data_IF_111676878467
#
_entry.id   IF_111676878467
#
_cell.length_a   1.000
_cell.length_b   1.000
_cell.length_c   1.000
_cell.angle_alpha   90.00
_cell.angle_beta   90.00
_cell.angle_gamma   90.00
#
_symmetry.space_group_name_H-M   'P 1'
#
loop_
_entity.id
_entity.type
_entity.pdbx_description
1 polymer ?
#
# COMPACT_ATOMS: atom_id res chain seq x y z
N UNK A 1 14.02 27.98 0.21
CA UNK A 1 14.01 27.26 1.76
C UNK A 1 12.42 27.00 1.93
N UNK A 2 12.13 25.65 1.72
CA UNK A 2 10.59 25.05 2.73
C UNK A 2 11.12 23.60 1.64
N UNK A 3 11.51 22.78 2.93
CA UNK A 3 11.82 21.39 2.39
C UNK A 3 10.85 20.77 3.61
N UNK A 4 9.30 20.39 3.66
CA UNK A 4 8.49 19.65 3.93
C UNK A 4 7.40 18.76 3.67
N UNK A 5 7.31 17.24 4.15
CA UNK A 5 6.22 16.45 3.91
C UNK A 5 5.97 15.69 2.24
N UNK A 6 7.16 15.18 2.32
CA UNK A 6 6.85 13.67 1.46
C UNK A 6 7.75 12.46 2.19
N UNK A 7 7.57 12.56 3.85
CA UNK A 7 8.51 11.32 4.45
C UNK A 7 7.88 10.91 5.00
N UNK A 8 6.51 10.24 5.78
CA UNK A 8 6.65 9.64 6.86
C UNK A 8 5.31 8.52 6.67
N UNK A 9 6.21 7.53 5.77
CA UNK A 9 4.86 5.80 5.90
C UNK A 9 6.46 5.01 6.13
N UNK A 10 7.21 4.88 6.55
CA UNK A 10 7.93 3.36 6.91
C UNK A 10 8.89 3.80 8.66
N UNK A 11 7.82 3.14 9.12
CA UNK A 11 8.79 2.97 10.46
C UNK A 11 7.68 1.91 10.75
N UNK A 12 6.55 0.84 10.47
CA UNK A 12 6.36 -0.29 11.25
C UNK A 12 6.91 -1.79 10.05
N UNK A 13 7.39 -1.70 9.22
CA UNK A 13 8.73 -2.77 8.90
C UNK A 13 9.51 -2.59 9.63
N UNK A 14 10.34 -0.84 10.04
CA UNK A 14 11.54 -1.27 10.93
C UNK A 14 11.30 -1.83 12.23
N UNK A 15 10.38 -2.23 12.72
CA UNK A 15 10.79 -2.86 14.40
C UNK A 15 10.31 -4.38 14.17
N UNK A 16 9.98 -5.02 13.25
CA UNK A 16 10.23 -6.22 13.08
C UNK A 16 11.40 -6.71 12.31
N UNK A 17 11.82 -5.89 11.72
CA UNK A 17 12.85 -5.61 10.30
C UNK A 17 14.27 -5.72 11.23
N UNK A 18 13.97 -4.48 12.20
CA UNK A 18 15.14 -4.24 13.25
C UNK A 18 15.34 -4.98 13.57
N UNK A 19 15.39 -6.10 13.87
CA UNK A 19 16.07 -7.38 14.74
C UNK A 19 16.96 -8.40 13.93
N UNK A 20 17.40 -8.04 12.51
CA UNK A 20 17.21 -9.10 11.29
C UNK A 20 18.01 -7.87 10.10
N UNK A 21 17.82 -7.03 10.18
CA UNK A 21 19.38 -5.74 9.58
C UNK A 21 20.41 -5.12 10.07
N UNK A 22 20.57 -5.53 11.98
CA UNK A 22 21.62 -5.40 12.10
C UNK A 22 23.27 -6.23 11.62
N UNK A 23 22.21 -7.96 11.23
CA UNK A 23 23.29 -8.78 11.33
C UNK A 23 23.71 -8.96 10.28
N UNK A 24 23.12 -9.04 8.86
CA UNK A 24 23.50 -8.97 7.49
C UNK A 24 24.47 -7.89 6.50
N UNK A 25 24.24 -6.76 6.98
CA UNK A 25 25.09 -5.78 6.42
C UNK A 25 26.57 -5.64 7.02
N UNK A 26 27.42 -6.74 7.39
CA UNK A 26 28.98 -6.48 7.51
C UNK A 26 29.49 -7.25 6.48
N UNK A 27 28.83 -8.04 5.33
CA UNK A 27 29.91 -9.16 4.94
C UNK A 27 29.58 -9.42 3.33
N UNK A 28 28.52 -8.82 2.62
CA UNK A 28 28.00 -9.08 1.51
C UNK A 28 28.16 -7.69 0.25
N UNK A 29 29.75 -7.48 -0.29
CA UNK A 29 30.10 -6.77 -1.29
C UNK A 29 29.90 -8.44 -2.18
N UNK A 30 29.17 -8.23 -3.38
CA UNK A 30 29.80 -8.95 -4.63
C UNK A 30 30.74 -8.62 -5.35
N UNK A 31 31.59 -9.70 -6.22
CA UNK A 31 32.75 -9.21 -6.48
C UNK A 31 32.68 -8.67 -8.22
N UNK A 32 33.51 -8.64 -8.75
CA UNK A 32 33.46 -7.82 -10.07
C UNK A 32 33.10 -9.01 -10.90
N UNK A 33 32.10 -7.74 -12.22
CA UNK A 33 31.79 -9.04 -13.29
C UNK A 33 32.10 -9.34 -14.51
N UNK A 34 31.82 -10.19 -14.60
CA UNK A 34 32.56 -11.43 -15.88
C UNK A 34 33.67 -12.04 -15.65
N UNK A 35 33.12 -12.79 -15.05
CA UNK A 35 34.32 -13.64 -13.92
C UNK A 35 33.30 -15.56 -14.47
N UNK A 36 33.76 -16.59 -14.62
CA UNK A 36 33.39 -17.62 -15.00
C UNK A 36 32.26 -18.31 -14.11
N UNK A 37 32.36 -17.70 -13.01
CA UNK A 37 31.50 -17.71 -11.68
C UNK A 37 29.68 -17.42 -12.33
N UNK A 38 29.54 -16.48 -13.00
CA UNK A 38 28.64 -15.87 -13.63
C UNK A 38 27.64 -17.00 -14.59
N UNK A 39 28.58 -17.56 -15.36
CA UNK A 39 27.93 -18.88 -16.11
C UNK A 39 27.57 -19.92 -15.83
N UNK A 40 27.93 -20.49 -14.61
CA UNK A 40 27.36 -21.06 -13.33
C UNK A 40 26.73 -20.89 -12.46
N UNK A 41 26.21 -19.80 -12.25
CA UNK A 41 25.26 -19.24 -11.62
C UNK A 41 24.37 -19.16 -12.34
N UNK A 42 24.27 -18.61 -13.93
CA UNK A 42 23.22 -18.68 -14.92
C UNK A 42 22.35 -20.40 -15.34
N UNK A 43 23.24 -21.04 -14.93
CA UNK A 43 23.31 -23.08 -14.84
C UNK A 43 22.43 -22.62 -13.77
N UNK A 44 23.10 -22.93 -12.95
CA UNK A 44 22.28 -23.29 -11.55
C UNK A 44 20.97 -22.55 -11.47
N UNK A 45 20.54 -21.27 -11.89
CA UNK A 45 19.62 -20.54 -11.62
C UNK A 45 18.85 -21.08 -12.72
N UNK A 46 18.91 -21.56 -14.01
CA UNK A 46 18.16 -22.19 -14.54
C UNK A 46 17.33 -23.69 -14.56
N UNK A 47 18.44 -24.23 -13.60
CA UNK A 47 18.36 -25.67 -12.81
C UNK A 47 17.57 -25.74 -11.39
N UNK A 48 17.40 -24.37 -10.86
CA UNK A 48 16.87 -24.57 -9.64
C UNK A 48 15.67 -24.00 -10.10
N UNK A 49 15.48 -23.08 -11.03
CA UNK A 49 13.97 -22.65 -11.73
C UNK A 49 13.17 -24.37 -11.86
N UNK A 50 13.47 -25.22 -12.32
CA UNK A 50 12.97 -26.54 -12.68
C UNK A 50 13.20 -27.42 -11.48
N UNK A 51 13.55 -27.55 -10.35
CA UNK A 51 13.77 -28.24 -9.06
C UNK A 51 12.33 -27.09 -8.31
N UNK A 52 12.53 -25.99 -8.31
CA UNK A 52 11.01 -24.81 -7.49
C UNK A 52 9.42 -25.36 -8.17
N UNK A 53 9.73 -25.51 -8.86
CA UNK A 53 8.83 -26.18 -10.24
C UNK A 53 7.77 -27.73 -9.21
N UNK A 54 8.96 -28.71 -9.05
CA UNK A 54 8.53 -30.09 -8.81
C UNK A 54 8.12 -29.60 -7.02
N UNK A 55 9.36 -28.72 -6.51
CA UNK A 55 8.67 -28.63 -4.96
C UNK A 55 7.61 -27.82 -4.80
N UNK A 56 7.02 -26.94 -5.65
CA UNK A 56 5.70 -26.25 -5.80
C UNK A 56 4.93 -26.93 -5.97
N UNK A 57 5.24 -28.18 -6.63
CA UNK A 57 4.21 -29.03 -6.73
C UNK A 57 3.56 -30.27 -5.90
N UNK A 58 4.57 -30.72 -5.41
CA UNK A 58 4.84 -31.13 -4.03
C UNK A 58 3.96 -30.42 -2.93
N UNK A 59 4.53 -29.14 -2.31
CA UNK A 59 3.90 -28.75 -1.64
C UNK A 59 2.41 -28.76 -1.94
N UNK A 60 1.71 -28.45 -3.19
CA UNK A 60 -0.21 -28.45 -3.45
C UNK A 60 -0.74 -30.23 -2.64
N UNK A 61 0.50 -30.75 -2.39
CA UNK A 61 0.10 -32.26 -2.20
C UNK A 61 0.55 -32.36 -0.57
N UNK A 62 0.65 -31.60 0.45
CA UNK A 62 0.96 -31.69 1.75
C UNK A 62 -0.45 -30.82 2.57
N UNK A 63 -1.91 -30.57 3.24
CA UNK A 63 -2.16 -30.53 3.77
C UNK A 63 -1.96 -30.59 5.20
N UNK A 64 -1.10 -30.59 5.68
CA UNK A 64 -0.97 -30.23 7.66
C UNK A 64 0.46 -29.69 7.75
N UNK A 65 -0.21 -28.36 8.63
CA UNK A 65 0.45 -27.65 8.79
C UNK A 65 -0.44 -27.00 10.08
N UNK A 66 -0.74 -27.54 11.22
CA UNK A 66 -0.81 -27.14 12.38
C UNK A 66 -0.09 -27.19 13.66
N UNK A 67 1.21 -25.74 14.19
CA UNK A 67 1.56 -25.99 14.81
C UNK A 67 3.19 -25.10 14.85
N UNK A 68 3.48 -24.46 13.80
CA UNK A 68 4.96 -23.86 13.84
C UNK A 68 4.93 -22.71 14.74
N UNK A 69 5.80 -22.82 15.28
CA UNK A 69 6.35 -21.91 16.16
C UNK A 69 7.37 -20.28 15.79
N UNK A 70 6.90 -19.11 16.11
CA UNK A 70 7.91 -18.28 16.14
C UNK A 70 9.39 -18.25 15.39
N UNK A 71 9.91 -19.46 16.54
CA UNK A 71 11.80 -19.47 16.25
C UNK A 71 11.58 -20.24 15.08
N UNK A 72 10.84 -21.58 15.10
CA UNK A 72 10.89 -22.83 13.96
C UNK A 72 10.69 -21.67 12.65
N UNK A 73 9.78 -20.98 12.26
CA UNK A 73 9.41 -20.14 11.21
C UNK A 73 10.45 -19.23 10.90
N UNK A 74 10.65 -18.37 11.70
CA UNK A 74 11.91 -17.73 11.75
C UNK A 74 13.27 -18.25 11.41
N UNK A 75 13.58 -19.56 12.14
CA UNK A 75 14.81 -20.01 12.17
C UNK A 75 14.77 -20.53 10.76
N UNK A 76 13.84 -21.47 9.69
CA UNK A 76 13.91 -21.78 8.66
C UNK A 76 14.02 -21.28 7.61
N UNK A 77 13.27 -20.17 7.53
CA UNK A 77 13.67 -18.35 7.01
C UNK A 77 15.19 -18.39 7.17
N UNK A 78 15.64 -17.87 7.64
CA UNK A 78 17.01 -17.54 7.90
C UNK A 78 18.05 -18.67 7.84
N UNK A 79 17.66 -20.22 7.56
CA UNK A 79 18.62 -21.04 7.08
C UNK A 79 18.49 -20.95 5.60
N UNK A 80 17.19 -21.31 5.06
CA UNK A 80 16.86 -20.69 3.58
C UNK A 80 17.31 -20.26 3.28
N UNK A 81 17.58 -18.45 3.58
CA UNK A 81 18.62 -17.83 3.31
C UNK A 81 20.17 -17.85 3.21
N UNK A 82 20.73 -18.61 4.00
CA UNK A 82 22.05 -18.94 4.60
C UNK A 82 22.54 -19.55 3.35
N UNK A 83 21.27 -20.53 2.95
CA UNK A 83 21.53 -21.78 2.36
C UNK A 83 21.36 -21.00 1.19
N UNK A 84 21.66 -19.78 0.57
CA UNK A 84 21.20 -19.20 -0.73
C UNK A 84 20.23 -19.23 -1.14
N UNK A 85 18.74 -19.39 -0.63
CA UNK A 85 17.48 -19.71 -0.88
C UNK A 85 16.54 -18.15 -0.88
N UNK A 86 15.71 -18.27 -1.52
CA UNK A 86 14.66 -17.32 -1.62
C UNK A 86 13.51 -16.84 -0.37
N UNK A 87 13.09 -15.77 0.23
CA UNK A 87 11.77 -16.12 0.72
C UNK A 87 11.14 -14.70 0.64
N UNK A 88 9.98 -14.99 0.47
CA UNK A 88 8.93 -13.67 -0.13
C UNK A 88 7.95 -13.11 0.66
N UNK A 89 7.99 -12.13 1.00
CA UNK A 89 7.67 -11.28 1.81
C UNK A 89 6.11 -11.76 2.75
N UNK A 90 5.41 -12.34 1.96
CA UNK A 90 4.17 -12.96 2.52
C UNK A 90 4.92 -14.43 3.43
N UNK A 91 6.25 -15.54 3.32
CA UNK A 91 6.58 -15.98 4.02
C UNK A 91 6.98 -15.03 5.08
N UNK A 92 7.82 -14.40 5.21
CA UNK A 92 8.02 -13.43 6.27
C UNK A 92 7.24 -13.48 7.13
N UNK A 93 5.36 -12.67 6.50
CA UNK A 93 4.64 -12.28 7.16
C UNK A 93 3.72 -13.58 8.36
N UNK A 94 3.97 -14.64 7.52
CA UNK A 94 3.28 -15.75 8.16
C UNK A 94 4.25 -16.26 9.30
N UNK A 95 5.58 -16.74 8.97
CA UNK A 95 6.17 -16.69 10.28
C UNK A 95 6.24 -15.76 11.25
N UNK A 96 6.02 -14.36 10.77
CA UNK A 96 5.61 -13.59 12.39
C UNK A 96 3.95 -13.70 12.51
N UNK A 97 3.40 -14.15 11.64
CA UNK A 97 2.05 -14.20 12.73
C UNK A 97 1.77 -14.71 14.12
N UNK A 98 1.81 -16.05 14.51
CA UNK A 98 1.68 -16.74 15.24
C UNK A 98 2.39 -15.45 16.69
N UNK A 99 3.40 -14.52 16.92
CA UNK A 99 3.65 -13.46 17.43
C UNK A 99 3.00 -12.34 17.14
N UNK A 100 2.36 -12.18 16.26
CA UNK A 100 1.46 -11.09 16.22
C UNK A 100 -0.09 -11.53 16.48
N UNK A 101 -0.34 -12.62 17.04
CA UNK A 101 -1.50 -12.97 17.82
C UNK A 101 -1.23 -13.35 18.94
N UNK A 102 -0.26 -13.43 19.46
CA UNK A 102 -0.06 -13.70 20.76
C UNK A 102 0.06 -13.11 21.37
N UNK A 103 0.65 -11.99 20.55
CA UNK A 103 0.76 -10.52 21.69
C UNK A 103 -0.17 -9.66 20.91
N UNK A 104 -1.05 -9.99 20.22
CA UNK A 104 -2.10 -8.83 19.66
C UNK A 104 -2.82 -8.17 20.54
N UNK A 105 -3.05 -8.11 21.71
CA UNK A 105 -3.26 -6.81 22.91
C UNK A 105 -2.41 -6.20 22.89
N UNK A 106 -1.29 -6.55 23.18
CA UNK A 106 0.25 -5.33 23.27
C UNK A 106 0.33 -4.82 21.56
N UNK A 107 0.33 -4.93 20.32
CA UNK A 107 0.46 -4.77 19.34
C UNK A 107 -0.88 -3.32 19.08
N UNK A 108 -2.23 -3.97 19.25
CA UNK A 108 -3.21 -3.21 19.63
C UNK A 108 -3.36 -1.83 20.16
N UNK A 109 -2.52 -2.00 21.44
CA UNK A 109 -2.17 -0.83 22.33
C UNK A 109 -1.28 0.40 21.96
N UNK A 110 0.34 -0.50 21.26
CA UNK A 110 0.76 0.55 21.25
C UNK A 110 0.16 1.10 19.76
N UNK A 111 -0.38 0.49 18.91
CA UNK A 111 -0.63 0.94 17.23
C UNK A 111 -2.03 2.19 17.95
N UNK A 112 -2.97 1.75 18.64
CA UNK A 112 -3.61 2.93 19.24
C UNK A 112 -3.19 4.15 19.75
N UNK A 113 -2.00 4.16 20.67
CA UNK A 113 -1.40 5.00 21.58
C UNK A 113 -0.87 5.67 20.27
N UNK A 114 -0.22 5.08 19.37
CA UNK A 114 0.27 6.38 18.48
C UNK A 114 -0.91 6.64 17.49
N UNK A 115 -1.56 6.26 17.22
CA UNK A 115 -2.86 7.07 16.44
C UNK A 115 -3.72 8.09 17.13
N UNK A 116 -3.62 7.72 18.48
CA UNK A 116 -4.28 8.67 19.38
C UNK A 116 -3.92 9.96 19.14
N UNK A 117 -2.20 10.27 19.55
CA UNK A 117 -1.29 10.65 19.29
C UNK A 117 -1.79 11.90 17.96
N UNK A 118 -1.66 11.29 17.20
CA UNK A 118 -1.87 12.02 15.78
C UNK A 118 -3.61 12.25 15.83
N UNK A 119 -4.34 11.46 16.49
CA UNK A 119 -5.78 12.46 16.13
C UNK A 119 -5.79 13.34 16.94
N UNK A 120 -5.21 13.31 18.64
CA UNK A 120 -5.01 14.61 19.53
C UNK A 120 -4.60 15.84 18.49
N UNK A 121 -3.64 15.55 17.74
CA UNK A 121 -3.73 16.65 17.09
C UNK A 121 -4.67 17.72 16.03
N UNK A 122 -5.20 16.68 15.42
CA UNK A 122 -6.16 17.18 14.77
C UNK A 122 -7.68 17.07 15.23
N UNK A 123 -7.91 16.44 16.60
CA UNK A 123 -9.08 16.99 16.95
C UNK A 123 -8.84 18.61 17.66
N UNK A 124 -7.30 19.26 17.90
CA UNK A 124 -7.09 20.08 18.31
C UNK A 124 -7.17 20.97 17.15
N UNK A 125 -6.84 20.84 16.07
CA UNK A 125 -7.04 21.66 15.31
C UNK A 125 -8.69 21.88 14.84
N UNK A 126 -8.97 21.09 14.55
CA UNK A 126 -10.82 21.06 14.11
C UNK A 126 -11.68 21.74 15.12
N UNK A 127 -11.27 21.65 16.37
CA UNK A 127 -11.81 22.16 17.66
C UNK A 127 -11.68 23.84 17.69
N UNK A 128 -10.02 24.49 17.16
CA UNK A 128 -9.87 25.53 17.35
C UNK A 128 -10.83 26.13 15.59
N UNK A 129 -10.98 25.50 14.62
CA UNK A 129 -11.41 25.97 13.14
C UNK A 129 -12.76 25.90 13.22
N UNK A 130 -13.47 25.29 14.11
CA UNK A 130 -14.92 24.98 13.78
C UNK A 130 -15.65 25.85 15.13
N UNK A 131 -14.83 26.18 15.79
CA UNK A 131 -15.55 26.54 17.05
C UNK A 131 -15.76 25.64 18.12
N UNK A 132 -15.48 24.31 18.05
CA UNK A 132 -16.42 23.52 19.08
C UNK A 132 -16.46 23.87 20.24
N UNK A 133 -17.39 23.92 20.99
CA UNK A 133 -17.48 24.15 22.92
C UNK A 133 -17.03 22.87 23.02
N UNK A 134 -16.59 22.85 24.58
CA UNK A 134 -16.00 22.00 25.42
C UNK A 134 -16.66 20.26 25.25
N UNK A 135 -17.96 20.81 25.49
CA UNK A 135 -18.98 18.92 25.29
C UNK A 135 -18.46 18.74 23.92
N UNK A 136 -18.64 19.47 22.68
CA UNK A 136 -18.31 18.84 21.47
C UNK A 136 -16.64 18.72 20.98
N UNK A 137 -16.06 19.14 21.80
CA UNK A 137 -14.27 18.84 21.95
C UNK A 137 -14.26 17.83 22.38
N UNK A 138 -14.91 17.59 23.76
CA UNK A 138 -14.91 15.93 24.60
C UNK A 138 -15.05 15.02 23.45
N UNK A 139 -16.16 15.00 23.04
CA UNK A 139 -16.93 14.28 21.99
C UNK A 139 -15.88 13.80 21.32
N UNK A 140 -15.86 14.68 20.17
CA UNK A 140 -14.36 14.71 19.21
C UNK A 140 -13.05 13.95 19.49
N UNK A 141 -12.97 14.12 20.90
CA UNK A 141 -11.85 13.19 21.46
C UNK A 141 -12.38 11.51 21.61
N UNK A 142 -12.88 11.58 21.98
CA UNK A 142 -13.62 10.05 22.55
C UNK A 142 -13.91 9.17 21.33
N UNK A 143 -14.30 10.23 19.78
CA UNK A 143 -14.29 9.70 18.91
C UNK A 143 -13.42 9.36 18.37
N UNK A 144 -12.23 10.65 17.92
CA UNK A 144 -10.98 9.56 18.29
C UNK A 144 -9.89 8.60 18.66
N UNK A 145 -10.35 8.60 19.81
CA UNK A 145 -9.45 7.83 20.38
C UNK A 145 -10.41 5.78 20.50
N UNK A 146 -11.77 6.44 20.00
CA UNK A 146 -12.51 4.68 19.72
C UNK A 146 -12.04 4.49 18.74
N UNK A 147 -12.33 5.61 17.48
CA UNK A 147 -11.66 5.12 16.23
C UNK A 147 -10.20 4.47 15.91
N UNK A 148 -9.10 5.24 16.68
CA UNK A 148 -7.70 4.84 16.98
C UNK A 148 -7.47 3.41 17.71
N UNK A 149 -8.74 2.98 18.50
CA UNK A 149 -8.98 1.58 19.00
C UNK A 149 -9.09 0.74 18.03
N UNK A 150 -10.12 1.44 17.19
CA UNK A 150 -10.74 0.11 16.02
C UNK A 150 -10.05 -0.24 14.90
N UNK A 151 -9.33 1.22 14.12
CA UNK A 151 -8.51 1.00 13.27
C UNK A 151 -7.21 0.25 13.92
N UNK A 152 -6.51 0.11 15.10
CA UNK A 152 -5.69 -0.59 15.68
C UNK A 152 -6.04 -1.91 15.93
N UNK A 153 -7.18 -2.51 16.02
CA UNK A 153 -7.74 -4.06 16.59
C UNK A 153 -7.39 -4.64 14.85
N UNK A 154 -8.34 -3.67 13.73
CA UNK A 154 -8.67 -4.17 12.35
C UNK A 154 -7.53 -4.52 11.93
N UNK A 155 -6.04 -3.25 12.12
CA UNK A 155 -4.72 -3.81 11.50
C UNK A 155 -4.41 -4.98 11.90
N UNK A 156 -4.62 -5.29 13.34
CA UNK A 156 -3.54 -6.46 14.31
C UNK A 156 -4.28 -7.76 13.78
N UNK A 157 -6.01 -7.63 13.20
CA UNK A 157 -6.53 -8.44 13.01
C UNK A 157 -6.09 -9.33 11.80
N UNK A 158 -5.98 -8.39 10.76
CA UNK A 158 -5.69 -8.35 9.50
C UNK A 158 -4.00 -8.86 9.46
N UNK A 159 -3.47 -8.56 10.07
CA UNK A 159 -1.69 -9.15 10.23
C UNK A 159 -1.99 -10.49 11.32
N UNK A 160 -3.16 -10.60 11.86
CA UNK A 160 -2.81 -12.38 12.43
C UNK A 160 -3.60 -13.31 11.69
N UNK A 161 -4.43 -12.71 10.63
CA UNK A 161 -5.22 -13.60 10.09
C UNK A 161 -4.73 -14.77 9.58
N UNK A 162 -4.68 -16.02 9.28
CA UNK A 162 -4.50 -17.10 8.63
C UNK A 162 -4.86 -16.60 6.80
N UNK A 163 -4.09 -16.33 5.87
CA UNK A 163 -3.99 -16.31 4.62
C UNK A 163 -3.50 -15.02 3.99
N UNK A 164 -3.71 -13.74 5.36
CA UNK A 164 -3.53 -12.59 5.09
C UNK A 164 -1.85 -12.17 3.94
N UNK A 165 -2.33 -11.59 2.98
CA UNK A 165 -0.98 -11.41 2.35
C UNK A 165 -0.11 -10.22 3.04
N UNK A 166 1.28 -9.84 2.37
CA UNK A 166 1.97 -8.35 2.54
C UNK A 166 0.98 -7.35 2.15
N UNK A 167 0.50 -7.33 0.78
CA UNK A 167 -0.37 -6.35 -0.10
C UNK A 167 -1.77 -6.26 0.89
N UNK A 168 -2.48 -6.77 1.51
CA UNK A 168 -3.87 -6.69 2.11
C UNK A 168 -3.32 -5.85 3.08
N UNK A 169 -2.05 -5.83 3.95
CA UNK A 169 -1.51 -5.11 4.86
C UNK A 169 -1.35 -3.76 4.41
N UNK A 170 -0.57 -3.76 3.13
CA UNK A 170 -0.14 -2.38 2.20
C UNK A 170 -1.32 -1.93 2.43
N UNK A 171 -2.09 -1.97 1.55
CA UNK A 171 -3.65 -2.16 1.09
C UNK A 171 -4.18 -1.04 2.21
N UNK A 172 -4.29 -2.17 3.19
CA UNK A 172 -5.11 -1.66 4.75
C UNK A 172 -4.10 -0.60 5.22
N UNK A 173 -2.97 -0.58 4.64
CA UNK A 173 -2.26 0.86 5.60
C UNK A 173 -2.32 2.31 5.27
N UNK A 174 -2.75 1.79 3.31
CA UNK A 174 -2.68 3.06 2.54
C UNK A 174 -4.28 3.58 2.80
N UNK A 175 -5.43 2.83 2.79
CA UNK A 175 -6.57 3.41 3.03
C UNK A 175 -7.08 3.54 4.42
N UNK A 176 -6.22 3.22 5.75
CA UNK A 176 -5.95 3.76 6.80
C UNK A 176 -6.10 5.33 6.79
N UNK A 177 -7.06 5.78 6.71
CA UNK A 177 -7.22 7.59 6.96
C UNK A 177 -7.90 7.80 8.14
N UNK A 178 -6.98 9.01 8.76
CA UNK A 178 -7.50 9.82 10.19
C UNK A 178 -9.00 10.21 10.29
N UNK A 179 -9.19 10.57 8.96
CA UNK A 179 -11.01 11.50 8.75
C UNK A 179 -11.42 10.34 8.42
N UNK A 180 -11.70 8.91 8.58
CA UNK A 180 -12.35 7.75 8.08
C UNK A 180 -13.67 8.19 9.26
N UNK A 181 -14.92 8.36 8.04
CA UNK A 181 -15.92 8.64 9.20
C UNK A 181 -16.35 9.75 10.14
N UNK A 182 -15.03 11.17 10.22
CA UNK A 182 -15.01 11.79 10.72
C UNK A 182 -16.31 12.74 9.71
N UNK A 183 -16.76 12.41 8.68
CA UNK A 183 -17.90 13.68 7.93
C UNK A 183 -19.22 13.55 8.95
N UNK A 184 -18.83 12.21 8.72
CA UNK A 184 -20.30 11.78 9.58
C UNK A 184 -20.78 11.83 11.11
N UNK A 185 -19.46 11.94 11.45
CA UNK A 185 -19.63 12.19 13.62
C UNK A 185 -19.48 13.87 13.14
N UNK A 186 -18.70 14.55 12.57
CA UNK A 186 -18.87 16.43 12.52
C UNK A 186 -20.16 16.70 12.10
N UNK A 187 -21.09 16.26 11.32
CA UNK A 187 -21.81 16.65 10.89
C UNK A 187 -23.15 16.46 11.67
N UNK A 188 -22.95 15.46 12.57
CA UNK A 188 -23.71 14.90 13.47
C UNK A 188 -24.11 16.21 14.68
N UNK A 189 -22.40 16.83 15.09
CA UNK A 189 -22.61 17.88 15.96
C UNK A 189 -22.46 19.27 15.80
N UNK A 190 -21.98 19.23 13.97
CA UNK A 190 -22.10 20.81 13.65
C UNK A 190 -22.98 21.20 13.18
N UNK A 191 -23.61 22.49 13.51
CA UNK A 191 -25.00 22.63 12.83
C UNK A 191 -24.66 24.16 12.55
N UNK A 192 -25.95 24.69 11.80
CA UNK A 192 -25.70 26.17 11.29
C UNK A 192 -24.54 26.46 10.32
N UNK A 193 -23.75 27.84 10.50
CA UNK A 193 -22.59 27.95 10.06
C UNK A 193 -21.21 26.99 9.97
N UNK A 194 -20.86 26.67 10.85
CA UNK A 194 -20.02 26.11 11.16
C UNK A 194 -20.38 24.94 10.42
N UNK A 195 -21.27 23.72 10.38
CA UNK A 195 -21.55 22.81 9.73
C UNK A 195 -21.54 23.13 8.13
N UNK A 196 -22.08 24.27 7.54
CA UNK A 196 -22.01 24.61 6.08
C UNK A 196 -20.24 24.52 5.54
N UNK A 197 -19.74 25.80 6.72
CA UNK A 197 -18.25 25.34 5.93
C UNK A 197 -17.44 24.04 6.14
N UNK A 198 -17.45 23.04 7.35
CA UNK A 198 -17.18 22.27 7.27
C UNK A 198 -17.18 21.30 6.17
N UNK A 199 -18.85 20.94 5.92
CA UNK A 199 -19.39 20.23 4.92
C UNK A 199 -18.27 20.93 3.42
N UNK A 200 -17.80 22.50 3.47
CA UNK A 200 -17.38 23.42 2.35
C UNK A 200 -15.78 22.70 2.22
N UNK A 201 -15.37 23.17 3.45
CA UNK A 201 -13.74 22.59 3.32
C UNK A 201 -13.27 21.20 3.17
N UNK A 202 -14.07 20.28 3.60
CA UNK A 202 -14.14 18.69 3.11
C UNK A 202 -14.66 18.56 1.91
N UNK A 203 -15.64 19.17 1.20
CA UNK A 203 -15.47 18.85 0.00
C UNK A 203 -14.43 19.14 -1.45
N UNK A 204 -14.47 20.50 -0.57
CA UNK A 204 -12.53 21.26 -1.39
C UNK A 204 -11.15 20.29 -1.06
N UNK A 205 -11.06 19.55 0.09
CA UNK A 205 -10.01 18.88 0.56
C UNK A 205 -9.76 17.64 0.06
N UNK A 206 -11.33 16.92 -0.06
CA UNK A 206 -11.23 16.08 -1.00
C UNK A 206 -11.17 15.72 -2.36
N UNK A 207 -11.81 16.88 -3.17
CA UNK A 207 -11.43 17.21 -4.56
C UNK A 207 -10.15 17.42 -5.05
N UNK A 208 -9.67 18.18 -3.89
CA UNK A 208 -8.01 18.35 -4.21
C UNK A 208 -7.02 16.89 -4.13
N UNK A 209 -7.56 16.01 -2.85
CA UNK A 209 -6.41 14.84 -3.10
C UNK A 209 -7.61 13.57 -4.09
N UNK A 210 -8.65 13.67 -4.63
CA UNK A 210 -8.88 13.27 -5.90
C UNK A 210 -8.31 13.37 -6.99
N UNK A 211 -8.24 15.23 -7.58
CA UNK A 211 -7.64 15.72 -8.21
C UNK A 211 -5.55 14.92 -8.10
N UNK A 212 -5.54 14.94 -7.09
CA UNK A 212 -3.69 14.59 -7.14
C UNK A 212 -3.38 13.19 -7.20
N UNK A 213 -4.65 12.42 -6.61
CA UNK A 213 -4.69 11.05 -6.90
C UNK A 213 -5.06 10.52 -8.48
N UNK A 214 -5.88 11.50 -9.43
CA UNK A 214 -5.70 11.17 -10.74
C UNK A 214 -4.55 11.86 -11.04
N UNK A 215 -4.53 12.99 -11.47
CA UNK A 215 -3.16 13.34 -12.13
C UNK A 215 -2.16 12.46 -11.88
N UNK A 216 -1.51 12.01 -10.47
CA UNK A 216 -0.53 11.05 -10.07
C UNK A 216 -0.64 10.15 -11.58
N UNK A 217 -1.34 9.24 -11.62
CA UNK A 217 -1.99 8.30 -12.21
C UNK A 217 -1.64 8.59 -13.51
N UNK A 218 -2.96 9.73 -14.16
CA UNK A 218 -2.34 10.24 -15.82
C UNK A 218 -1.03 10.28 -16.30
N UNK A 219 -0.27 11.34 -15.27
CA UNK A 219 1.09 11.64 -15.36
C UNK A 219 2.41 10.97 -15.74
N UNK A 220 1.92 9.86 -14.90
CA UNK A 220 2.77 8.31 -14.66
C UNK A 220 2.42 7.35 -16.39
N UNK A 221 1.00 7.46 -16.43
CA UNK A 221 0.82 6.60 -17.80
C UNK A 221 0.99 7.59 -19.01
N UNK A 222 1.05 8.85 -18.88
CA UNK A 222 1.40 9.42 -20.05
C UNK A 222 3.11 9.86 -20.18
N UNK A 223 3.85 9.04 -19.45
CA UNK A 223 5.30 9.44 -19.46
C UNK A 223 5.90 8.48 -19.71
N UNK A 224 5.13 7.24 -19.99
CA UNK A 224 5.07 5.66 -20.68
C UNK A 224 4.71 5.66 -22.26
N UNK A 225 3.28 6.21 -22.02
CA UNK A 225 2.99 5.86 -23.72
C UNK A 225 2.42 7.07 -24.49
N UNK A 226 2.69 8.35 -23.85
CA UNK A 226 2.59 10.17 -24.36
C UNK A 226 0.92 10.09 -24.87
N UNK A 227 0.32 10.16 -24.25
CA UNK A 227 -1.19 10.80 -24.12
C UNK A 227 -1.54 11.89 -24.72
N UNK A 228 -2.58 12.42 -25.47
CA UNK A 228 -2.85 13.51 -26.25
C UNK A 228 -3.89 13.98 -25.28
N UNK A 229 -3.97 15.27 -24.78
CA UNK A 229 -5.23 15.97 -24.31
C UNK A 229 -6.41 15.55 -23.82
N UNK A 230 -7.43 14.76 -25.10
CA UNK A 230 -8.54 14.34 -25.13
C UNK A 230 -8.08 12.85 -24.08
N UNK A 231 -7.00 12.14 -24.43
CA UNK A 231 -6.72 10.72 -23.64
C UNK A 231 -6.27 11.07 -21.95
N UNK A 232 -5.58 12.40 -21.99
CA UNK A 232 -5.77 12.87 -20.77
C UNK A 232 -6.86 12.91 -19.66
N UNK A 233 -7.83 13.78 -20.70
CA UNK A 233 -8.91 13.91 -19.72
C UNK A 233 -9.79 13.10 -19.60
N UNK A 234 -10.24 11.65 -20.67
CA UNK A 234 -10.91 10.86 -20.06
C UNK A 234 -10.36 10.24 -19.33
N UNK A 235 -9.12 9.39 -19.20
CA UNK A 235 -8.34 9.08 -18.21
C UNK A 235 -8.42 9.33 -16.68
N UNK A 236 -8.04 10.80 -16.77
CA UNK A 236 -8.33 11.24 -15.63
C UNK A 236 -9.73 11.03 -14.96
N UNK A 237 -10.41 11.06 -15.86
CA UNK A 237 -12.59 11.04 -15.52
C UNK A 237 -12.45 9.55 -14.67
N UNK A 238 -11.67 8.77 -15.46
CA UNK A 238 -11.59 7.35 -14.81
C UNK A 238 -10.93 7.38 -13.34
N UNK A 239 -9.61 7.73 -13.23
CA UNK A 239 -8.80 7.38 -12.23
C UNK A 239 -9.70 8.66 -11.29
N UNK A 240 -10.25 9.61 -11.00
CA UNK A 240 -11.08 10.35 -10.36
C UNK A 240 -12.03 9.63 -9.89
N UNK A 241 -12.78 8.31 -10.78
CA UNK A 241 -13.61 8.00 -10.19
C UNK A 241 -13.38 6.78 -9.37
N UNK A 242 -11.87 6.41 -9.33
CA UNK A 242 -11.20 5.52 -8.55
C UNK A 242 -11.11 6.07 -7.11
N UNK A 243 -11.44 6.93 -7.23
CA UNK A 243 -10.42 7.28 -6.02
C UNK A 243 -11.59 7.48 -4.31
N UNK A 244 -10.82 6.62 -3.80
CA UNK A 244 -12.11 6.64 -2.22
C UNK A 244 -12.77 7.60 -1.89
N UNK A 245 -12.18 9.07 -2.35
CA UNK A 245 -12.28 10.15 -1.82
C UNK A 245 -13.56 11.05 -2.78
N UNK A 246 -13.94 10.27 -4.35
CA UNK A 246 -14.78 11.06 -4.96
C UNK A 246 -16.39 11.15 -4.09
N UNK A 247 -16.95 12.11 -4.67
CA UNK A 247 -17.95 12.34 -4.93
C UNK A 247 -18.49 12.54 -5.86
N UNK A 248 -20.04 11.96 -6.16
CA UNK A 248 -20.91 13.11 -7.50
C UNK A 248 -21.13 13.88 -7.85
N UNK A 249 -20.66 15.05 -6.66
CA UNK A 249 -20.69 16.37 -6.74
C UNK A 249 -19.85 17.38 -7.26
N UNK A 250 -18.51 16.63 -7.09
CA UNK A 250 -17.48 17.01 -7.65
C UNK A 250 -17.68 17.65 -9.16
N UNK A 251 -16.49 18.55 -9.44
CA UNK A 251 -16.50 18.73 -10.93
C UNK A 251 -15.16 18.80 -10.76
N UNK A 252 -14.72 18.86 -12.45
CA UNK A 252 -12.87 18.60 -12.45
C UNK A 252 -12.99 19.43 -13.64
N UNK A 253 -12.31 20.48 -14.19
CA UNK A 253 -12.16 20.86 -15.61
C UNK A 253 -10.47 20.12 -16.02
N UNK A 254 -11.09 19.86 -17.66
CA UNK A 254 -9.64 19.81 -18.15
C UNK A 254 -9.77 20.54 -19.34
N UNK A 255 -8.90 20.00 -20.12
CA UNK A 255 -8.21 20.68 -21.34
C UNK A 255 -9.47 21.00 -22.66
N UNK A 256 -11.09 20.19 -22.87
CA UNK A 256 -11.61 20.14 -23.60
C UNK A 256 -13.36 20.61 -22.84
N UNK A 257 -12.83 21.25 -21.30
CA UNK A 257 -13.90 21.65 -20.90
C UNK A 257 -13.88 20.46 -19.31
N UNK A 258 -15.48 20.64 -18.86
CA UNK A 258 -16.28 19.95 -17.83
C UNK A 258 -15.85 18.15 -17.94
N UNK A 259 -14.57 17.75 -16.52
CA UNK A 259 -14.61 16.09 -17.18
C UNK A 259 -15.72 15.53 -16.25
N UNK A 260 -15.95 14.87 -16.96
CA UNK A 260 -17.59 13.50 -16.57
C UNK A 260 -16.11 12.10 -16.13
N UNK A 261 -16.36 12.04 -14.45
CA UNK A 261 -15.82 10.62 -14.37
C UNK A 261 -16.78 9.81 -14.29
N UNK A 262 -16.05 8.70 -14.79
CA UNK A 262 -16.70 7.22 -15.37
C UNK A 262 -16.93 6.07 -13.98
N UNK A 263 -17.94 6.51 -13.46
CA UNK A 263 -17.93 5.49 -11.95
C UNK A 263 -18.28 3.95 -12.85
N UNK A 264 -17.56 3.32 -11.95
CA UNK A 264 -18.41 1.59 -12.25
C UNK A 264 -16.90 1.19 -13.52
N UNK A 265 -16.15 1.62 -14.03
CA UNK A 265 -15.75 1.06 -15.05
C UNK A 265 -14.68 0.31 -14.93
N UNK A 266 -14.19 -0.65 -15.23
CA UNK A 266 -12.95 -1.56 -15.22
C UNK A 266 -11.90 -0.45 -15.72
N UNK A 267 -10.72 -0.22 -14.69
CA UNK A 267 -9.75 0.63 -14.55
C UNK A 267 -8.48 0.19 -15.49
N UNK A 268 -8.08 -1.02 -16.05
CA UNK A 268 -7.48 -1.22 -17.32
C UNK A 268 -8.24 -1.42 -18.48
N UNK A 269 -9.51 -1.75 -18.42
CA UNK A 269 -10.34 -2.14 -19.78
C UNK A 269 -9.72 -0.62 -20.35
N UNK A 270 -10.73 0.73 -19.57
CA UNK A 270 -10.64 1.96 -20.05
C UNK A 270 -9.30 2.42 -20.40
N UNK A 271 -8.36 2.12 -19.68
CA UNK A 271 -6.93 2.57 -20.05
C UNK A 271 -6.97 1.95 -21.54
N UNK A 272 -6.91 0.37 -21.61
CA UNK A 272 -6.52 0.00 -23.33
C UNK A 272 -7.06 0.55 -24.34
N UNK A 273 -8.85 0.59 -24.06
CA UNK A 273 -9.70 1.10 -24.79
C UNK A 273 -9.36 2.85 -25.30
N UNK A 274 -8.64 3.53 -24.76
CA UNK A 274 -8.72 4.84 -24.77
C UNK A 274 -6.87 4.99 -25.65
N UNK A 275 -5.78 4.12 -25.59
CA UNK A 275 -5.14 3.47 -25.91
C UNK A 275 -5.16 3.53 -27.65
N UNK A 276 -4.15 3.93 -28.49
CA UNK A 276 -4.14 3.78 -29.71
C UNK A 276 -3.13 2.37 -29.86
N UNK A 277 -3.14 1.74 -31.41
CA UNK A 277 -2.54 0.14 -31.35
C UNK A 277 -1.04 1.01 -30.61
N UNK A 278 -0.55 1.72 -31.00
CA UNK A 278 1.23 1.95 -31.02
C UNK A 278 1.63 2.42 -29.17
N UNK A 279 0.67 3.24 -28.65
CA UNK A 279 0.78 3.02 -27.10
C UNK A 279 0.27 2.08 -26.41
N UNK A 280 -0.86 0.78 -27.30
CA UNK A 280 -1.30 -0.44 -26.31
C UNK A 280 0.21 -1.14 -26.41
N UNK A 281 1.33 -1.08 -27.51
CA UNK A 281 2.28 -1.98 -27.21
C UNK A 281 3.46 -1.53 -26.60
N UNK A 282 3.50 0.16 -26.29
CA UNK A 282 4.55 0.72 -25.31
C UNK A 282 4.05 0.80 -23.83
N UNK A 283 2.54 0.51 -23.56
CA UNK A 283 2.04 0.21 -22.16
C UNK A 283 2.50 -1.49 -21.65
N UNK A 284 2.28 -2.31 -22.38
CA UNK A 284 2.38 -3.50 -22.21
C UNK A 284 4.22 -4.17 -22.31
N UNK A 285 4.99 -3.58 -23.68
CA UNK A 285 6.00 -3.72 -23.06
C UNK A 285 6.80 -3.13 -22.04
N UNK A 286 6.23 -2.12 -20.92
CA UNK A 286 6.91 -1.14 -19.97
C UNK A 286 6.27 -2.26 -18.86
N UNK A 287 5.19 -3.10 -18.99
CA UNK A 287 4.83 -3.65 -18.15
C UNK A 287 5.41 -5.02 -17.92
N UNK A 288 5.95 -5.81 -19.22
CA UNK A 288 6.65 -6.29 -19.14
C UNK A 288 8.30 -6.55 -18.35
N UNK A 289 9.30 -4.99 -18.87
CA UNK A 289 10.05 -5.02 -18.51
C UNK A 289 10.42 -4.93 -17.01
N UNK A 290 9.03 -3.62 -16.72
CA UNK A 290 9.00 -3.65 -15.02
C UNK A 290 8.81 -4.58 -13.99
N UNK A 291 8.25 -5.71 -14.51
CA UNK A 291 7.67 -6.89 -13.78
C UNK A 291 9.21 -7.72 -13.71
N UNK A 292 10.33 -7.88 -15.27
CA UNK A 292 11.25 -8.40 -15.16
C UNK A 292 12.06 -7.32 -14.74
N UNK A 293 12.20 -6.41 -14.34
CA UNK A 293 13.57 -5.62 -13.27
C UNK A 293 13.09 -5.73 -11.84
N UNK A 294 11.60 -6.18 -11.34
CA UNK A 294 11.07 -6.00 -10.28
C UNK A 294 11.80 -7.60 -9.43
N UNK A 295 11.22 -8.49 -10.62
CA UNK A 295 11.72 -9.93 -10.24
C UNK A 295 13.19 -9.75 -10.12
N UNK A 296 13.79 -9.62 -10.65
CA UNK A 296 15.26 -9.18 -10.62
C UNK A 296 15.72 -9.12 -9.32
N UNK A 297 15.44 -7.71 -9.22
CA UNK A 297 15.70 -7.00 -7.71
C UNK A 297 15.24 -7.53 -6.72
N UNK A 298 14.06 -8.53 -6.74
CA UNK A 298 13.82 -8.86 -5.77
C UNK A 298 14.41 -10.55 -5.43
N UNK A 299 14.89 -10.89 -6.61
CA UNK A 299 15.75 -12.21 -6.53
C UNK A 299 16.81 -11.85 -5.76
N UNK A 300 17.39 -10.55 -6.27
CA UNK A 300 18.71 -10.40 -4.92
C UNK A 300 18.58 -10.56 -3.81
N UNK A 301 17.31 -10.04 -3.05
CA UNK A 301 17.28 -10.29 -1.33
C UNK A 301 16.72 -11.24 -1.21
N UNK A 302 16.21 -12.31 -2.50
CA UNK A 302 15.63 -13.86 -2.46
C UNK A 302 14.29 -13.69 -2.24
N UNK A 303 13.57 -12.72 -2.50
CA UNK A 303 12.08 -12.31 -2.71
C UNK A 303 11.68 -13.16 -4.18
N UNK A 304 10.33 -13.03 -4.31
CA UNK A 304 9.70 -13.29 -5.20
C UNK A 304 8.67 -12.17 -5.28
N UNK A 305 8.25 -11.73 -6.69
CA UNK A 305 7.03 -10.99 -7.40
C UNK A 305 5.79 -11.46 -6.71
N UNK A 306 4.52 -10.85 -6.32
CA UNK A 306 3.08 -11.35 -6.24
C UNK A 306 2.64 -11.70 -7.86
N UNK A 307 1.69 -12.54 -7.92
CA UNK A 307 1.32 -12.62 -9.43
C UNK A 307 0.53 -11.69 -10.23
N UNK A 308 -0.38 -11.32 -9.30
CA UNK A 308 -1.53 -10.31 -9.18
C UNK A 308 -0.57 -8.65 -9.78
N UNK A 309 0.47 -8.34 -9.22
CA UNK A 309 1.64 -7.37 -9.09
C UNK A 309 1.19 -6.57 -10.22
N UNK A 310 0.69 -5.19 -10.31
CA UNK A 310 0.79 -4.44 -11.75
C UNK A 310 1.52 -3.18 -11.52
N UNK A 311 2.17 -3.62 -12.48
CA UNK A 311 3.30 -2.14 -12.56
C UNK A 311 2.97 -0.91 -12.60
N UNK A 312 0.98 -0.26 -12.61
CA UNK A 312 0.54 1.05 -12.32
C UNK A 312 -0.62 1.05 -11.01
N UNK A 313 -0.13 -0.24 -10.41
CA UNK A 313 -0.94 0.18 -8.64
C UNK A 313 -0.03 0.10 -7.56
N UNK A 314 0.38 1.91 -7.49
CA UNK A 314 1.01 2.45 -6.27
C UNK A 314 0.34 3.37 -5.92
#
# INVERSE_FOLDING_TARGET
>A
MAATLKSIVPLFVGIVVGAVGLSLFRDSLPGEEGSPEERVVELEAALKKAENRIVAFEAMGRTDHRGRTLREGIGDLAQRIRDGGKVTPDELLRATQPLTRDLAPFFERIHAKRLARQYDALAGELTRKYGLNDDQAARLKSWFEQHAQDQAERWVDLASREGASMEDLMEASMEARADEGLDEFMGGILQGEAGAQFRSDRLHEKAGRVQDFADMRVERLDRVVGLDDGQRDLLFGVMAAASPDYENSMQFEGSEGIITPQVGVDREQAVIEALSPGQRAAYEAFKEEERAKMNEQMGEFGLTLPADWDAFDW
#
